data_IF_738636640854
#
_entry.id   IF_738636640854
#
_cell.length_a   1.000
_cell.length_b   1.000
_cell.length_c   1.000
_cell.angle_alpha   90.00
_cell.angle_beta   90.00
_cell.angle_gamma   90.00
#
_symmetry.space_group_name_H-M   'P 1'
#
loop_
_entity.id
_entity.type
_entity.pdbx_description
1 polymer ?
#
# COMPACT_ATOMS: atom_id res chain seq x y z
N UNK A 1 9.17 -18.63 -1.14
CA UNK A 1 8.83 -17.14 -1.48
C UNK A 1 7.32 -16.87 -1.47
N UNK A 2 6.37 -16.12 -0.58
CA UNK A 2 4.78 -16.21 -1.12
C UNK A 2 4.50 -15.34 -1.77
N UNK A 3 3.42 -15.38 -1.98
CA UNK A 3 3.04 -14.50 -3.44
C UNK A 3 3.23 -13.28 -2.55
N UNK A 4 2.45 -12.92 -1.50
CA UNK A 4 2.93 -11.58 -0.66
C UNK A 4 3.92 -11.08 -0.58
N UNK A 5 4.89 -11.81 -0.25
CA UNK A 5 6.77 -11.44 -0.93
C UNK A 5 7.16 -10.91 -1.62
N UNK A 6 6.59 -11.61 -2.96
CA UNK A 6 6.69 -11.02 -4.38
C UNK A 6 6.30 -9.62 -4.51
N UNK A 7 5.35 -9.35 -4.26
CA UNK A 7 4.01 -8.04 -4.43
C UNK A 7 5.18 -7.17 -3.25
N UNK A 8 5.48 -7.72 -2.21
CA UNK A 8 6.27 -6.72 -1.11
C UNK A 8 7.04 -5.84 -1.84
N UNK A 9 8.02 -7.01 -2.16
CA UNK A 9 9.27 -6.66 -2.93
C UNK A 9 9.44 -5.25 -4.09
N UNK A 10 8.20 -5.55 -4.74
CA UNK A 10 7.55 -5.18 -6.10
C UNK A 10 7.22 -3.52 -5.26
N UNK A 11 6.35 -3.65 -4.65
CA UNK A 11 6.03 -2.22 -3.87
C UNK A 11 7.46 -1.41 -3.10
N UNK A 12 8.08 -1.96 -2.52
CA UNK A 12 9.43 -1.54 -1.95
C UNK A 12 10.80 -0.85 -3.23
N UNK A 13 10.35 -1.77 -4.18
CA UNK A 13 11.08 -1.63 -5.91
C UNK A 13 10.66 0.04 -6.30
N UNK A 14 9.53 -0.29 -6.46
CA UNK A 14 8.41 1.47 -7.00
C UNK A 14 9.02 2.09 -6.08
N UNK A 15 8.76 2.04 -5.14
CA UNK A 15 8.75 3.52 -3.72
C UNK A 15 10.19 4.12 -3.91
N UNK A 16 11.31 2.44 -3.94
CA UNK A 16 12.44 3.39 -4.16
C UNK A 16 13.24 3.65 -5.13
N UNK A 17 12.54 3.59 -6.82
CA UNK A 17 12.44 4.06 -8.09
C UNK A 17 11.36 5.49 -7.96
N UNK A 18 10.44 6.01 -6.81
CA UNK A 18 10.62 7.45 -6.79
C UNK A 18 9.02 7.44 -7.23
N UNK A 19 8.08 6.14 -7.51
CA UNK A 19 6.88 6.16 -7.71
C UNK A 19 6.11 7.08 -6.75
N UNK A 20 4.99 7.75 -7.10
CA UNK A 20 4.50 8.36 -6.05
C UNK A 20 3.83 7.79 -5.17
N UNK A 21 2.41 6.73 -5.88
CA UNK A 21 1.66 6.04 -5.21
C UNK A 21 1.85 4.63 -5.79
N UNK A 22 0.62 3.71 -4.97
CA UNK A 22 1.09 2.28 -5.50
C UNK A 22 -0.75 2.11 -5.69
N UNK A 23 -1.25 2.41 -6.73
CA UNK A 23 -2.65 2.50 -7.05
C UNK A 23 -2.98 1.02 -7.30
N UNK A 24 -5.02 0.56 -6.54
CA UNK A 24 -5.36 -0.60 -7.19
C UNK A 24 -6.56 -0.39 -6.68
N UNK A 25 -7.36 -1.09 -7.29
CA UNK A 25 -8.99 -1.20 -7.02
C UNK A 25 -9.57 -2.16 -6.49
N UNK A 26 -10.46 -1.73 -4.87
CA UNK A 26 -10.92 -2.19 -4.45
C UNK A 26 -12.55 -2.21 -4.05
N UNK A 27 -13.60 -3.42 -4.03
CA UNK A 27 -14.94 -3.01 -4.43
C UNK A 27 -15.26 -2.33 -5.21
N UNK A 28 -14.97 -1.77 -6.30
CA UNK A 28 -15.61 -0.88 -7.34
C UNK A 28 -14.82 0.82 -6.43
N UNK A 29 -14.22 0.94 -5.19
CA UNK A 29 -13.05 1.99 -5.10
C UNK A 29 -11.72 2.29 -5.63
N UNK A 30 -11.21 3.14 -5.72
CA UNK A 30 -10.10 3.24 -6.04
C UNK A 30 -9.42 3.63 -4.44
N UNK A 31 -8.02 2.81 -4.97
CA UNK A 31 -7.48 2.60 -3.08
C UNK A 31 -6.31 2.58 -3.56
N UNK A 32 -5.28 2.64 -2.85
CA UNK A 32 -4.02 2.54 -2.61
C UNK A 32 -3.30 3.04 -1.49
N UNK A 33 -1.77 3.35 -1.64
CA UNK A 33 -0.81 3.48 -0.49
C UNK A 33 0.03 4.77 -1.35
N UNK A 34 0.14 5.70 -0.58
CA UNK A 34 0.98 6.81 -1.22
C UNK A 34 2.40 7.29 -0.24
N UNK A 35 3.26 8.15 -0.51
CA UNK A 35 4.28 8.64 0.69
C UNK A 35 4.41 9.89 -0.01
N UNK A 36 5.22 10.53 0.92
CA UNK A 36 5.70 11.74 0.97
C UNK A 36 6.88 11.94 1.96
N UNK A 37 8.19 12.35 0.99
CA UNK A 37 9.57 12.50 1.26
C UNK A 37 9.71 13.79 1.90
N UNK A 38 9.95 14.14 3.13
CA UNK A 38 10.45 15.09 3.46
C UNK A 38 11.72 15.28 4.48
N UNK A 39 12.84 15.65 4.53
CA UNK A 39 13.92 16.08 5.39
C UNK A 39 14.48 14.47 5.12
N UNK A 40 14.08 13.55 4.32
CA UNK A 40 14.82 12.10 4.69
C UNK A 40 13.78 11.28 5.14
N UNK A 41 12.62 11.62 5.79
CA UNK A 41 11.54 10.86 6.00
C UNK A 41 10.31 10.26 5.04
N UNK A 42 10.02 9.61 5.03
CA UNK A 42 9.29 8.56 4.62
C UNK A 42 7.63 8.80 5.86
N UNK A 43 6.89 9.33 4.69
CA UNK A 43 5.36 9.89 5.46
C UNK A 43 4.42 8.44 4.72
N UNK A 44 3.80 8.17 5.23
CA UNK A 44 2.74 7.04 4.31
C UNK A 44 1.21 7.56 4.61
N UNK A 45 0.71 6.91 3.47
CA UNK A 45 -0.84 7.34 3.28
C UNK A 45 -1.53 6.35 2.54
N UNK A 46 -2.67 5.62 3.78
CA UNK A 46 -3.54 4.72 2.75
C UNK A 46 -4.69 5.39 2.54
N UNK A 47 -5.25 5.54 0.98
CA UNK A 47 -6.81 5.84 1.13
C UNK A 47 -7.80 4.53 0.33
N UNK A 48 -8.63 4.73 0.56
CA UNK A 48 -10.02 3.89 0.54
C UNK A 48 -11.09 4.57 0.44
N UNK A 49 -11.44 5.10 -1.34
CA UNK A 49 -12.41 5.70 -2.07
C UNK A 49 -11.63 7.14 -1.11
N UNK A 50 -12.88 7.94 -0.42
CA UNK A 50 -12.78 9.38 0.41
C UNK A 50 -12.09 9.22 1.78
N UNK A 51 -11.64 7.96 2.44
CA UNK A 51 -11.33 7.98 3.55
C UNK A 51 -9.98 7.76 3.40
N UNK A 52 -8.99 8.43 4.10
CA UNK A 52 -7.86 8.13 3.90
C UNK A 52 -6.84 8.15 5.46
N UNK A 53 -5.81 7.81 5.43
CA UNK A 53 -5.29 7.59 6.52
C UNK A 53 -3.77 7.64 6.77
N UNK A 54 -3.41 8.49 7.55
CA UNK A 54 -1.88 8.95 8.03
C UNK A 54 -1.16 7.97 8.62
N UNK A 55 0.08 7.54 8.48
CA UNK A 55 0.53 6.53 8.73
C UNK A 55 2.00 7.40 10.10
N UNK A 56 2.34 8.64 9.67
CA UNK A 56 3.38 8.84 10.40
C UNK A 56 4.58 8.45 10.04
N UNK A 57 5.22 7.89 10.42
CA UNK A 57 6.78 7.33 10.94
C UNK A 57 6.45 6.02 10.51
N UNK A 58 5.89 5.34 10.56
CA UNK A 58 5.40 3.67 10.57
C UNK A 58 5.80 3.17 9.31
N UNK A 59 6.70 1.92 9.67
CA UNK A 59 6.92 0.69 8.53
C UNK A 59 6.21 0.26 8.14
N UNK A 60 6.79 0.25 6.47
CA UNK A 60 5.83 -0.73 5.07
C UNK A 60 5.31 -2.12 6.34
N UNK A 61 5.72 -2.58 6.85
CA UNK A 61 5.41 -3.76 8.52
C UNK A 61 4.63 -3.48 8.32
N UNK A 62 4.37 -2.37 9.42
CA UNK A 62 2.80 -1.77 9.83
C UNK A 62 1.48 -1.80 9.59
N UNK A 63 1.89 -1.01 8.03
CA UNK A 63 0.70 -0.51 7.08
C UNK A 63 0.51 -1.72 6.62
N UNK A 64 0.90 -2.72 6.01
CA UNK A 64 0.80 -4.13 5.24
C UNK A 64 -0.15 -4.64 6.05
N UNK A 65 -0.10 -5.11 7.16
CA UNK A 65 -0.77 -5.52 8.64
C UNK A 65 -2.29 -4.62 9.24
N UNK A 66 -2.06 -3.28 8.63
CA UNK A 66 -3.76 -2.78 9.02
C UNK A 66 -4.49 -2.57 8.74
N UNK A 67 -5.37 -3.00 9.45
CA UNK A 67 -6.99 -3.79 8.81
C UNK A 67 -7.96 -2.39 8.26
N UNK A 68 -7.41 -1.58 7.18
CA UNK A 68 -7.82 -0.37 6.64
C UNK A 68 -8.92 -0.47 5.79
N UNK A 69 -8.89 -1.55 5.03
CA UNK A 69 -9.36 -1.29 3.30
C UNK A 69 -10.92 -2.29 4.25
N UNK A 70 -11.98 -1.71 4.86
CA UNK A 70 -13.09 -2.36 5.00
C UNK A 70 -12.62 -3.69 5.84
N UNK A 71 -11.95 -3.47 6.91
CA UNK A 71 -11.30 -4.31 7.94
C UNK A 71 -10.83 -5.25 7.65
N UNK A 72 -9.94 -4.92 6.12
CA UNK A 72 -9.02 -5.98 5.47
C UNK A 72 -7.61 -5.27 6.01
N UNK A 73 -6.17 -5.83 5.64
CA UNK A 73 -5.15 -5.51 5.59
C UNK A 73 -4.63 -5.56 4.41
N UNK A 74 -3.92 -4.58 3.56
CA UNK A 74 -3.09 -4.60 2.64
C UNK A 74 -2.93 -6.09 1.72
N UNK A 75 -1.97 -6.58 3.05
CA UNK A 75 -1.48 -8.33 3.32
C UNK A 75 -2.80 -9.15 2.74
N UNK A 76 -3.60 -9.10 3.61
CA UNK A 76 -5.07 -9.80 3.33
C UNK A 76 -5.41 -9.81 2.12
N UNK A 77 -5.48 -8.44 1.46
CA UNK A 77 -5.83 -8.14 0.14
C UNK A 77 -5.54 -9.16 -0.98
N UNK A 78 -3.74 -8.97 -0.95
CA UNK A 78 -2.88 -9.43 -1.68
C UNK A 78 -3.02 -11.01 -1.82
N UNK A 79 -3.10 -11.76 -0.81
CA UNK A 79 -2.65 -13.28 -0.18
C UNK A 79 -3.90 -13.75 -0.88
N UNK A 80 -5.03 -13.03 -0.85
CA UNK A 80 -6.55 -13.68 -1.23
C UNK A 80 -6.91 -12.83 -2.51
N UNK A 81 -5.84 -12.62 -3.20
CA UNK A 81 -6.18 -12.34 -4.56
C UNK A 81 -7.60 -10.99 -4.99
N UNK A 82 -7.51 -10.52 -3.78
CA UNK A 82 -8.95 -9.50 -4.26
C UNK A 82 -8.59 -8.36 -4.86
N UNK A 83 -7.06 -7.94 -5.20
CA UNK A 83 -7.07 -7.04 -5.78
C UNK A 83 -5.65 -7.09 -6.42
N UNK A 84 -5.67 -6.14 -7.82
CA UNK A 84 -4.32 -6.93 -8.50
C UNK A 84 -3.80 -5.08 -8.37
N UNK A 85 -2.29 -5.38 -8.06
CA UNK A 85 -1.42 -4.01 -8.11
C UNK A 85 -0.56 -3.75 -9.73
N UNK A 86 -0.64 -3.36 -10.54
CA UNK A 86 0.05 -2.60 -11.37
C UNK A 86 1.09 -1.62 -11.45
N UNK A 87 2.29 -2.34 -11.36
CA UNK A 87 3.47 -1.72 -11.21
C UNK A 87 3.97 -1.23 -12.47
N UNK A 88 3.71 0.15 -13.23
CA UNK A 88 4.51 0.52 -14.28
C UNK A 88 5.76 0.57 -14.04
#
# INVERSE_FOLDING_TARGET
>A
MTYFDKIRKDIEMSINNGACAIPFIYQGKQCGLSYEVSKGIFTFYSWFGDKMKDYGNKSLNEIFDDPFFDGHSLKQLINERKIEIDFC
#
